data_IF_159637258754
#
_entry.id   IF_159637258754
#
_cell.length_a   1.000
_cell.length_b   1.000
_cell.length_c   1.000
_cell.angle_alpha   90.00
_cell.angle_beta   90.00
_cell.angle_gamma   90.00
#
_symmetry.space_group_name_H-M   'P 1'
#
loop_
_entity.id
_entity.type
_entity.pdbx_description
1 polymer ?
#
# COMPACT_ATOMS: atom_id res chain seq x y z
N UNK A 1 0.18 24.22 -8.67
CA UNK A 1 0.22 22.91 -7.98
C UNK A 1 -0.87 21.54 -8.53
N UNK A 2 -0.88 21.50 -9.88
CA UNK A 2 -1.78 20.88 -9.97
C UNK A 2 -1.41 19.03 -10.72
N UNK A 3 -0.11 19.13 -10.44
CA UNK A 3 0.94 18.20 -11.41
C UNK A 3 1.17 16.86 -10.43
N UNK A 4 1.01 17.12 -8.98
CA UNK A 4 1.42 16.20 -7.81
C UNK A 4 -0.37 15.21 -7.35
N UNK A 5 -0.87 16.05 -7.47
CA UNK A 5 -2.31 15.72 -7.43
C UNK A 5 -2.40 14.68 -8.48
N UNK A 6 -2.25 15.07 -9.71
CA UNK A 6 -2.13 14.42 -10.79
C UNK A 6 -1.49 12.37 -11.32
N UNK A 7 -0.16 12.67 -10.78
CA UNK A 7 -0.06 11.53 -10.23
C UNK A 7 -0.44 10.64 -9.28
N UNK A 8 -0.86 10.94 -8.09
CA UNK A 8 -1.58 10.55 -6.92
C UNK A 8 -2.66 9.94 -7.70
N UNK A 9 -3.70 10.71 -8.40
CA UNK A 9 -4.77 10.17 -9.49
C UNK A 9 -4.92 9.34 -9.94
N UNK A 10 -3.39 9.47 -10.79
CA UNK A 10 -3.47 8.43 -12.32
C UNK A 10 -3.26 7.03 -11.11
N UNK A 11 -2.33 7.07 -10.49
CA UNK A 11 -1.83 5.44 -9.67
C UNK A 11 -3.22 4.96 -8.51
N UNK A 12 -3.96 5.65 -8.20
CA UNK A 12 -5.38 5.19 -7.33
C UNK A 12 -6.46 4.89 -9.04
N UNK A 13 -6.50 5.37 -9.96
CA UNK A 13 -7.51 5.03 -11.19
C UNK A 13 -6.94 3.49 -11.49
N UNK A 14 -5.44 3.07 -11.50
CA UNK A 14 -4.78 1.90 -12.04
C UNK A 14 -5.09 1.06 -10.72
N UNK A 15 -4.90 1.30 -9.55
CA UNK A 15 -5.09 0.42 -8.33
C UNK A 15 -6.00 -0.66 -8.36
N UNK A 16 -6.90 -0.78 -9.23
CA UNK A 16 -7.51 -2.45 -9.22
C UNK A 16 -6.68 -3.13 -10.52
N UNK A 17 -5.93 -3.09 -11.54
CA UNK A 17 -5.01 -3.41 -11.71
C UNK A 17 -3.62 -3.81 -11.24
N UNK A 18 -2.82 -2.85 -10.38
CA UNK A 18 -2.04 -3.15 -9.64
C UNK A 18 -2.31 -4.56 -8.32
N UNK A 19 -3.23 -4.08 -7.88
CA UNK A 19 -4.13 -5.63 -7.33
C UNK A 19 -4.22 -6.41 -7.90
N UNK A 20 -4.74 -6.81 -8.94
CA UNK A 20 -4.69 -8.18 -9.94
C UNK A 20 -3.34 -8.46 -10.06
N UNK A 21 -2.38 -7.57 -10.68
CA UNK A 21 -1.00 -8.32 -10.37
C UNK A 21 -0.14 -8.49 -9.24
N UNK A 22 -0.61 -7.81 -8.52
CA UNK A 22 0.05 -8.38 -7.35
C UNK A 22 -0.25 -9.89 -6.65
N UNK A 23 -1.71 -10.44 -6.73
CA UNK A 23 -2.93 -11.41 -6.30
C UNK A 23 -1.67 -12.07 -7.57
N UNK A 24 -1.63 -12.28 -8.55
CA UNK A 24 -0.75 -13.13 -9.27
C UNK A 24 0.41 -13.41 -9.52
N UNK A 25 0.91 -12.84 -8.66
CA UNK A 25 2.56 -12.76 -8.62
C UNK A 25 2.68 -13.81 -7.14
N UNK A 26 1.45 -13.24 -6.54
CA UNK A 26 1.66 -13.95 -5.21
C UNK A 26 1.39 -15.63 -5.13
N UNK A 27 0.41 -15.94 -5.83
CA UNK A 27 -0.24 -17.03 -6.36
C UNK A 27 0.51 -17.87 -7.52
N UNK A 28 1.61 -17.18 -7.85
CA UNK A 28 2.47 -17.91 -8.63
C UNK A 28 4.05 -18.14 -7.81
N UNK A 29 4.09 -17.39 -6.85
CA UNK A 29 5.15 -17.55 -5.82
C UNK A 29 4.49 -18.74 -4.81
N UNK A 30 3.40 -18.82 -4.75
CA UNK A 30 2.48 -19.57 -3.91
C UNK A 30 3.26 -21.04 -4.29
N UNK A 31 2.67 -21.12 -5.99
CA UNK A 31 3.22 -22.38 -6.29
C UNK A 31 4.47 -22.69 -6.88
N UNK A 32 5.49 -22.02 -6.98
CA UNK A 32 6.66 -22.35 -7.10
C UNK A 32 7.84 -22.34 -6.14
N UNK A 33 7.43 -21.87 -4.65
CA UNK A 33 8.24 -21.99 -3.63
C UNK A 33 8.00 -22.69 -2.80
N UNK A 34 6.63 -22.83 -2.49
CA UNK A 34 5.71 -23.56 -1.43
C UNK A 34 5.98 -23.43 0.54
N UNK A 35 7.06 -23.10 1.10
CA UNK A 35 7.09 -22.60 1.91
C UNK A 35 6.38 -20.84 2.01
N UNK A 36 5.52 -20.33 2.39
CA UNK A 36 4.63 -19.24 2.76
C UNK A 36 4.97 -19.02 4.60
N UNK A 37 5.89 -18.04 4.54
CA UNK A 37 6.10 -17.77 5.91
C UNK A 37 5.24 -16.49 6.15
N UNK A 38 4.11 -16.87 7.20
CA UNK A 38 3.14 -15.99 7.12
C UNK A 38 3.10 -14.79 8.17
N UNK A 39 3.96 -14.51 8.51
CA UNK A 39 4.92 -13.40 9.82
C UNK A 39 5.05 -12.46 8.52
N UNK A 40 6.20 -12.90 7.18
CA UNK A 40 6.33 -11.73 6.56
C UNK A 40 5.06 -11.61 5.81
N UNK A 41 4.06 -12.44 5.30
CA UNK A 41 2.99 -11.72 4.33
C UNK A 41 2.24 -11.26 5.37
N UNK A 42 2.13 -11.19 7.05
CA UNK A 42 1.57 -10.07 7.64
C UNK A 42 2.35 -8.88 7.77
N UNK A 43 3.62 -8.89 7.86
CA UNK A 43 4.04 -7.32 8.28
C UNK A 43 4.48 -6.88 6.37
N UNK A 44 4.37 -7.33 5.86
CA UNK A 44 4.09 -7.25 4.05
C UNK A 44 2.95 -5.79 4.17
N UNK A 45 1.96 -6.81 4.24
CA UNK A 45 0.61 -6.31 4.02
C UNK A 45 0.29 -4.85 5.00
N UNK A 46 1.08 -4.72 6.30
CA UNK A 46 0.59 -4.02 7.10
C UNK A 46 1.89 -2.52 6.67
N UNK A 47 3.02 -2.91 6.25
CA UNK A 47 3.85 -1.98 5.38
C UNK A 47 3.27 -1.13 4.19
N UNK A 48 2.53 -2.00 3.12
CA UNK A 48 1.98 -1.29 2.03
C UNK A 48 0.55 -0.49 2.22
N UNK A 49 0.19 -0.74 3.39
CA UNK A 49 -0.99 -0.17 4.03
C UNK A 49 -0.50 1.39 4.73
N UNK A 50 0.72 0.70 5.22
CA UNK A 50 1.12 2.16 6.01
C UNK A 50 2.10 3.27 5.20
N UNK A 51 2.57 2.73 4.31
CA UNK A 51 3.48 2.56 2.86
C UNK A 51 2.06 3.93 2.11
N UNK A 52 0.94 3.52 1.57
CA UNK A 52 0.15 4.09 0.66
C UNK A 52 -0.63 5.41 1.60
N UNK A 53 -0.75 4.64 2.69
CA UNK A 53 -1.40 5.86 3.80
C UNK A 53 -0.68 7.28 3.72
N UNK A 54 0.65 7.32 4.13
CA UNK A 54 1.81 8.28 3.50
C UNK A 54 1.73 8.29 3.09
N UNK A 55 1.59 8.11 1.58
CA UNK A 55 1.85 9.04 0.33
C UNK A 55 0.44 9.72 -0.11
N UNK A 56 -0.80 8.68 0.05
CA UNK A 56 -1.93 9.74 0.29
C UNK A 56 -1.97 10.95 0.95
N UNK A 57 -1.39 11.16 2.13
CA UNK A 57 -1.18 12.21 2.93
C UNK A 57 -0.12 13.08 2.24
N UNK A 58 0.98 12.71 1.26
CA UNK A 58 1.88 13.71 0.66
C UNK A 58 1.04 13.86 -0.28
N UNK A 59 0.25 13.28 -1.36
CA UNK A 59 -0.83 13.69 -2.25
C UNK A 59 -1.95 14.69 -1.91
N UNK A 60 -2.43 14.59 -1.07
CA UNK A 60 -3.12 15.68 -0.02
C UNK A 60 -2.65 16.59 0.15
N UNK A 61 -1.62 16.93 -0.26
CA UNK A 61 -0.67 18.79 0.09
C UNK A 61 -0.24 18.59 1.76
N UNK A 62 0.34 17.74 2.57
CA UNK A 62 0.48 17.56 3.41
C UNK A 62 2.11 17.59 4.14
N UNK A 63 2.83 17.98 3.04
CA UNK A 63 4.35 18.05 2.98
C UNK A 63 5.01 16.84 2.25
N UNK A 64 6.02 17.58 1.84
CA UNK A 64 7.42 16.28 1.81
C UNK A 64 7.63 15.12 2.32
N UNK A 65 7.79 15.95 3.77
CA UNK A 65 8.00 14.75 5.24
C UNK A 65 7.00 13.23 4.85
N UNK A 66 6.41 13.59 4.18
CA UNK A 66 5.38 12.14 3.86
C UNK A 66 5.65 11.20 2.72
N UNK A 67 6.29 11.54 1.92
CA UNK A 67 7.03 10.95 1.07
C UNK A 67 7.83 10.64 1.19
N UNK A 68 9.29 11.08 1.94
CA UNK A 68 9.86 10.73 2.66
C UNK A 68 9.97 9.69 3.57
N UNK A 69 9.00 9.23 4.23
CA UNK A 69 8.72 8.76 4.79
C UNK A 69 7.85 7.14 4.54
N UNK A 70 7.13 7.49 3.51
CA UNK A 70 6.60 7.13 2.52
C UNK A 70 7.52 5.71 1.35
N UNK A 71 8.17 6.66 1.19
CA UNK A 71 9.28 6.05 0.57
C UNK A 71 10.42 4.72 1.43
N UNK A 72 10.37 5.86 2.57
CA UNK A 72 11.32 4.76 3.44
C UNK A 72 10.58 3.60 4.05
N UNK A 73 9.44 3.66 4.09
CA UNK A 73 8.23 2.54 4.49
C UNK A 73 8.87 1.11 4.12
N UNK A 74 9.00 0.79 2.57
CA UNK A 74 9.39 -0.64 1.92
C UNK A 74 10.90 -0.64 2.48
N UNK A 75 11.99 0.23 2.57
CA UNK A 75 13.22 0.49 2.79
C UNK A 75 13.35 -0.64 4.24
N UNK A 76 12.50 0.31 5.10
CA UNK A 76 12.28 -0.24 6.69
C UNK A 76 11.91 -2.12 7.38
N UNK A 77 10.69 -1.82 5.91
CA UNK A 77 10.40 -3.31 5.54
C UNK A 77 11.43 -4.61 5.39
N UNK A 78 12.25 -4.03 4.42
CA UNK A 78 13.38 -5.13 4.04
C UNK A 78 14.39 -5.43 5.37
N UNK A 79 14.67 -4.18 5.55
CA UNK A 79 15.62 -4.63 7.31
C UNK A 79 14.89 -5.19 8.11
N UNK A 80 13.74 -5.07 8.75
CA UNK A 80 13.22 -5.76 9.67
C UNK A 80 12.49 -7.48 9.68
N UNK A 81 12.54 -7.48 8.29
CA UNK A 81 11.84 -9.12 7.78
C UNK A 81 12.95 -9.76 7.59
N UNK A 82 12.79 -11.53 8.29
CA UNK A 82 13.85 -12.22 8.48
C UNK A 82 13.77 -12.70 6.74
N UNK A 83 14.58 -12.34 5.86
CA UNK A 83 14.65 -12.84 4.31
C UNK A 83 15.36 -13.87 4.71
N UNK A 84 15.13 -15.12 4.70
CA UNK A 84 16.55 -15.80 4.65
C UNK A 84 16.22 -16.72 3.15
N UNK A 85 15.49 -16.12 2.29
CA UNK A 85 15.58 -17.13 0.86
C UNK A 85 14.86 -16.03 -0.21
N UNK A 86 15.21 -16.15 -1.11
CA UNK A 86 14.37 -15.64 -2.22
C UNK A 86 13.05 -15.75 -2.38
N UNK A 87 12.33 -16.13 -1.73
CA UNK A 87 11.20 -16.36 -1.41
C UNK A 87 10.11 -15.53 -0.79
N UNK A 88 10.95 -15.70 0.11
CA UNK A 88 10.20 -14.45 1.44
C UNK A 88 10.42 -13.08 0.89
N UNK A 89 11.43 -12.08 -0.13
CA UNK A 89 11.54 -11.77 -0.78
C UNK A 89 10.15 -11.55 -1.71
N UNK A 90 10.22 -12.27 -2.64
CA UNK A 90 8.72 -12.60 -3.20
C UNK A 90 7.43 -12.40 -2.46
N UNK A 91 7.46 -12.83 -1.41
CA UNK A 91 6.40 -12.43 -0.26
C UNK A 91 5.86 -11.03 -0.02
N UNK A 92 7.40 -10.69 0.90
CA UNK A 92 7.27 -9.46 0.83
C UNK A 92 6.84 -8.77 0.37
N UNK A 93 7.21 -8.21 -1.25
CA UNK A 93 6.94 -7.92 -1.93
C UNK A 93 5.53 -7.97 -2.69
N UNK A 94 4.91 -9.37 -3.25
CA UNK A 94 4.09 -9.11 -3.20
C UNK A 94 2.90 -9.08 -1.83
N UNK A 95 2.99 -9.17 -1.17
CA UNK A 95 2.11 -8.71 0.10
C UNK A 95 2.00 -7.01 0.52
N UNK A 96 3.23 -6.57 0.21
CA UNK A 96 3.49 -4.78 0.44
C UNK A 96 2.86 -4.42 -1.10
N UNK A 97 3.11 -4.66 -1.97
CA UNK A 97 2.33 -4.16 -3.33
C UNK A 97 0.39 -4.38 -3.28
N UNK A 98 0.05 -5.53 -2.47
CA UNK A 98 -0.88 -6.25 -2.21
C UNK A 98 -1.81 -5.25 -1.00
N UNK A 99 -0.81 -5.30 -0.03
CA UNK A 99 -1.77 -4.13 0.84
C UNK A 99 -1.93 -2.52 0.75
N UNK A 100 -0.98 -2.25 -0.34
CA UNK A 100 -0.62 -1.10 -0.68
C UNK A 100 -2.08 -0.45 -1.87
N UNK A 101 -2.05 -1.76 -2.81
CA UNK A 101 -3.15 -1.24 -3.67
C UNK A 101 -4.91 -1.35 -3.14
N UNK A 102 -4.58 -1.98 -2.24
CA UNK A 102 -5.97 -2.37 -1.39
C UNK A 102 -6.44 -1.00 -0.92
N UNK A 103 -5.49 -0.21 -0.23
CA UNK A 103 -5.78 1.17 0.43
C UNK A 103 -6.01 2.08 -0.82
N UNK A 104 -5.65 2.23 -1.71
CA UNK A 104 -5.65 3.12 -2.41
C UNK A 104 -7.09 2.60 -3.86
N UNK A 105 -7.58 1.24 -3.46
CA UNK A 105 -8.54 0.49 -3.93
C UNK A 105 -10.01 1.39 -3.36
N UNK A 106 -9.79 0.77 -1.82
CA UNK A 106 -10.68 1.53 -0.31
C UNK A 106 -11.02 2.93 -0.95
N UNK A 107 -9.60 4.20 -0.82
CA UNK A 107 -9.99 5.75 -1.57
C UNK A 107 -10.44 5.47 -2.84
N UNK A 108 -10.15 4.86 -3.90
CA UNK A 108 -11.08 5.15 -5.06
C UNK A 108 -12.41 4.87 -4.94
N UNK A 109 -12.74 3.78 -4.05
CA UNK A 109 -14.41 3.72 -3.86
C UNK A 109 -15.15 4.56 -3.29
N UNK A 110 -14.51 5.27 -1.78
CA UNK A 110 -14.81 6.13 -1.25
C UNK A 110 -14.93 7.23 -1.79
N UNK A 111 -14.11 7.56 -2.51
CA UNK A 111 -14.60 8.75 -3.31
C UNK A 111 -15.52 9.04 -4.72
N UNK A 112 -15.58 7.62 -5.00
CA UNK A 112 -16.54 7.22 -6.16
C UNK A 112 -18.25 7.48 -5.82
N UNK A 113 -18.20 6.85 -4.13
CA UNK A 113 -19.70 6.82 -3.77
C UNK A 113 -19.48 7.71 -2.00
N UNK A 114 -20.49 8.45 -2.22
CA UNK A 114 -20.78 9.21 -0.95
C UNK A 114 -21.45 8.23 -0.05
N UNK A 115 -21.12 6.91 0.45
CA UNK A 115 -21.99 6.30 1.00
C UNK A 115 -21.10 6.60 3.08
N UNK A 116 -22.14 6.47 4.00
CA UNK A 116 -21.67 6.70 5.05
C UNK A 116 -20.31 6.78 5.85
N UNK A 117 -19.58 5.29 5.34
CA UNK A 117 -18.56 4.24 5.24
C UNK A 117 -17.48 5.06 4.87
N UNK A 118 -17.69 5.51 3.46
CA UNK A 118 -16.57 6.39 2.84
C UNK A 118 -16.33 7.38 3.80
N UNK A 119 -16.69 8.33 4.72
CA UNK A 119 -16.59 8.94 5.27
C UNK A 119 -15.71 8.96 6.12
N UNK A 120 -15.96 7.88 6.87
CA UNK A 120 -15.20 7.16 7.90
C UNK A 120 -14.10 6.78 7.68
N UNK A 121 -13.83 6.38 6.28
CA UNK A 121 -12.75 6.19 6.12
C UNK A 121 -11.09 7.37 5.63
N UNK A 122 -12.28 8.37 5.12
CA UNK A 122 -11.54 9.18 4.39
C UNK A 122 -11.31 10.51 6.22
N UNK A 123 -12.33 10.43 6.44
CA UNK A 123 -11.82 11.28 8.81
C UNK A 123 -11.26 10.43 9.00
N UNK A 124 -11.02 8.89 9.13
CA UNK A 124 -10.20 8.21 9.79
C UNK A 124 -8.61 8.91 9.41
N UNK A 125 -8.64 8.76 8.04
CA UNK A 125 -7.55 8.93 7.85
C UNK A 125 -6.94 10.89 7.49
N UNK A 126 -7.77 11.36 7.81
CA UNK A 126 -7.70 13.02 8.18
C UNK A 126 -7.33 13.13 9.36
N UNK A 127 -7.62 12.56 10.63
CA UNK A 127 -7.78 12.75 11.65
C UNK A 127 -6.31 11.50 12.22
N UNK A 128 -5.75 10.63 12.30
CA UNK A 128 -4.54 9.93 12.67
C UNK A 128 -3.38 10.85 11.65
N UNK A 129 -3.79 11.72 10.90
CA UNK A 129 -2.59 12.43 10.69
C UNK A 129 -2.81 14.13 10.97
N UNK A 130 -3.37 14.30 11.65
CA UNK A 130 -3.92 16.11 12.06
C UNK A 130 -3.54 15.73 13.59
N UNK A 131 -3.28 15.15 13.97
CA UNK A 131 -2.68 14.84 15.69
C UNK A 131 -0.97 14.53 15.41
#
# INVERSE_FOLDING_TARGET
MSEQAHVGLSLVNKAPLGFIVSIIVAVIAGFLFAELEMSTLFYALAGGVACSLLLLGYWSGKGGVFFILGVLTPLALVVVSPLTTMAALLYLLSGFFSGFWLVLLGYKLATKKPSGEARLFVTIFAYCFAL
#
